data_IF_155789548138
#
_entry.id   IF_155789548138
#
_cell.length_a   1.000
_cell.length_b   1.000
_cell.length_c   1.000
_cell.angle_alpha   90.00
_cell.angle_beta   90.00
_cell.angle_gamma   90.00
#
_symmetry.space_group_name_H-M   'P 1'
#
loop_
_entity.id
_entity.type
_entity.pdbx_description
1 polymer ?
#
# COMPACT_ATOMS: atom_id res chain seq x y z
N UNK A 1 -13.12 32.99 52.20
CA UNK A 1 -12.26 32.90 50.99
C UNK A 1 -11.83 31.46 50.02
N UNK A 2 -12.74 31.37 49.53
CA UNK A 2 -12.66 29.86 48.55
C UNK A 2 -11.59 29.55 47.05
N UNK A 3 -10.60 28.88 46.73
CA UNK A 3 -10.23 28.83 45.57
C UNK A 3 -10.23 29.88 44.10
N UNK A 4 -8.80 29.86 43.60
CA UNK A 4 -8.78 30.43 42.41
C UNK A 4 -8.60 29.31 42.10
N UNK A 5 -8.93 29.08 40.66
CA UNK A 5 -9.13 27.31 39.90
C UNK A 5 -7.71 28.12 38.79
N UNK A 6 -7.12 26.81 38.97
CA UNK A 6 -5.77 26.41 37.61
C UNK A 6 -6.69 25.49 36.80
N UNK A 7 -6.90 26.53 35.93
CA UNK A 7 -7.54 25.91 34.17
C UNK A 7 -6.65 26.48 33.21
N UNK A 8 -5.60 26.27 32.67
CA UNK A 8 -5.53 25.97 31.53
C UNK A 8 -4.28 25.47 30.34
N UNK A 9 -4.22 24.44 30.89
CA UNK A 9 -2.50 24.17 30.08
C UNK A 9 -3.32 23.15 29.07
N UNK A 10 -3.35 23.23 27.90
CA UNK A 10 -4.07 22.07 27.22
C UNK A 10 -3.91 22.71 25.63
N UNK A 11 -2.56 22.88 25.65
CA UNK A 11 -2.17 23.19 23.64
C UNK A 11 -0.81 22.54 24.02
N UNK A 12 -0.87 21.55 23.52
CA UNK A 12 0.54 21.09 22.57
C UNK A 12 0.07 19.31 22.70
N UNK A 13 -0.08 19.09 21.29
CA UNK A 13 -0.19 17.80 20.82
C UNK A 13 -0.64 17.86 19.24
N UNK A 14 -0.47 19.09 18.61
CA UNK A 14 -0.47 18.69 17.12
C UNK A 14 0.91 17.69 16.44
N UNK A 15 1.41 16.83 16.88
CA UNK A 15 2.35 15.94 16.10
C UNK A 15 1.34 16.33 14.73
N UNK A 16 2.05 16.80 14.22
CA UNK A 16 2.37 16.67 12.65
C UNK A 16 2.71 15.03 11.97
N UNK A 17 1.94 14.20 12.36
CA UNK A 17 2.35 12.87 11.44
C UNK A 17 2.86 13.21 9.81
N UNK A 18 4.47 13.03 10.10
CA UNK A 18 4.72 12.99 8.44
C UNK A 18 4.15 11.95 8.05
N UNK A 19 3.70 11.47 6.79
CA UNK A 19 2.88 10.95 6.34
C UNK A 19 4.10 10.08 5.64
N UNK A 20 4.81 8.54 6.41
CA UNK A 20 5.68 7.63 6.10
C UNK A 20 5.16 7.68 4.99
N UNK A 21 6.02 7.83 3.99
CA UNK A 21 5.76 7.31 2.02
C UNK A 21 6.39 5.98 2.18
N UNK A 22 7.16 5.33 2.98
CA UNK A 22 7.98 4.22 2.75
C UNK A 22 6.63 3.04 2.92
N UNK A 23 7.46 1.95 1.85
CA UNK A 23 6.32 0.75 1.91
C UNK A 23 7.10 -0.34 2.52
N UNK A 24 6.58 -1.19 3.43
CA UNK A 24 7.46 -2.77 3.50
C UNK A 24 7.73 -2.94 2.43
N UNK A 25 9.31 -3.93 2.06
CA UNK A 25 9.34 -4.96 1.22
C UNK A 25 10.50 -5.54 1.61
N UNK A 26 9.84 -7.04 1.29
CA UNK A 26 10.30 -8.26 1.30
C UNK A 26 11.03 -8.88 0.56
N UNK A 27 12.27 -8.78 0.36
CA UNK A 27 12.98 -9.50 -0.73
C UNK A 27 13.68 -11.18 0.16
N UNK A 28 13.03 -12.04 -1.23
CA UNK A 28 13.54 -13.42 -0.57
C UNK A 28 14.42 -14.17 -1.38
N UNK A 29 14.79 -14.99 -1.31
CA UNK A 29 15.51 -15.62 -1.84
C UNK A 29 15.59 -15.73 -3.40
N UNK A 30 16.45 -15.07 -3.89
CA UNK A 30 16.05 -14.95 -5.47
C UNK A 30 16.28 -13.62 -5.51
N UNK A 31 16.22 -13.11 -5.14
CA UNK A 31 16.48 -11.15 -5.58
C UNK A 31 15.50 -10.49 -5.16
N UNK A 32 15.45 -9.54 -6.32
CA UNK A 32 14.24 -8.54 -7.02
C UNK A 32 13.06 -9.35 -7.56
N UNK A 33 13.66 -10.60 -7.99
CA UNK A 33 12.48 -11.21 -8.96
C UNK A 33 11.33 -11.82 -7.66
N UNK A 34 11.51 -12.14 -6.60
CA UNK A 34 10.93 -12.69 -5.27
C UNK A 34 10.91 -11.89 -4.31
N UNK A 35 10.10 -10.49 -5.05
CA UNK A 35 9.53 -9.44 -3.87
C UNK A 35 8.55 -9.18 -3.71
N UNK A 36 8.15 -8.86 -2.46
CA UNK A 36 6.64 -8.69 -1.93
C UNK A 36 6.74 -7.50 -1.19
N UNK A 37 5.70 -6.74 -1.57
CA UNK A 37 5.68 -5.16 -0.89
C UNK A 37 4.28 -4.76 -0.79
N UNK A 38 4.49 -4.07 0.94
CA UNK A 38 3.12 -3.62 0.87
C UNK A 38 3.03 -2.49 1.26
N UNK A 39 1.81 -1.30 1.15
CA UNK A 39 1.42 -0.37 1.53
C UNK A 39 2.13 0.52 2.39
N UNK A 40 2.29 2.17 2.74
CA UNK A 40 2.53 2.30 4.07
C UNK A 40 1.78 2.24 5.04
N UNK A 41 1.84 2.50 6.19
CA UNK A 41 1.19 1.90 8.06
C UNK A 41 0.51 0.37 7.64
N UNK A 42 1.43 -0.51 7.06
CA UNK A 42 1.06 -2.33 7.34
C UNK A 42 2.16 -2.87 8.36
N UNK A 43 1.67 -2.82 9.44
CA UNK A 43 2.13 -3.36 10.87
C UNK A 43 2.48 -4.99 10.41
N UNK A 44 3.55 -4.48 11.09
CA UNK A 44 4.39 -6.14 10.96
C UNK A 44 5.28 -6.41 12.21
N UNK A 45 5.67 -7.55 12.24
CA UNK A 45 6.11 -8.58 13.57
C UNK A 45 7.03 -9.26 13.25
N UNK A 46 8.26 -9.32 13.37
CA UNK A 46 9.50 -10.62 13.15
C UNK A 46 9.98 -11.28 14.25
N UNK A 47 10.00 -12.77 14.31
CA UNK A 47 9.88 -13.69 14.92
C UNK A 47 11.34 -14.49 14.54
N UNK A 48 12.24 -14.67 15.73
CA UNK A 48 12.98 -16.08 15.29
C UNK A 48 12.85 -16.88 15.45
N UNK A 49 13.77 -18.17 14.66
CA UNK A 49 13.12 -19.40 14.55
C UNK A 49 12.62 -19.93 16.40
N UNK A 50 12.81 -19.55 17.34
CA UNK A 50 12.52 -19.98 18.46
C UNK A 50 11.41 -19.13 18.87
N UNK A 51 10.63 -18.25 17.84
CA UNK A 51 9.35 -17.34 18.18
C UNK A 51 10.55 -16.04 19.47
N UNK A 52 10.83 -15.65 19.53
CA UNK A 52 11.07 -14.10 20.11
C UNK A 52 11.22 -13.18 19.17
N UNK A 53 10.54 -12.62 19.91
CA UNK A 53 10.29 -11.18 18.98
C UNK A 53 11.76 -10.33 18.41
N UNK A 54 11.82 -10.12 17.49
CA UNK A 54 13.30 -9.31 16.52
C UNK A 54 13.30 -7.80 16.15
N UNK A 55 11.84 -7.54 15.46
CA UNK A 55 11.50 -6.21 15.31
C UNK A 55 9.77 -5.74 14.74
N UNK A 56 9.59 -4.94 15.09
CA UNK A 56 8.53 -4.53 13.98
C UNK A 56 8.29 -3.58 13.57
N UNK A 57 7.10 -2.79 12.92
CA UNK A 57 6.75 -1.41 12.48
C UNK A 57 7.43 -0.26 13.11
N UNK A 58 8.25 0.62 12.42
CA UNK A 58 9.10 1.62 13.09
C UNK A 58 10.65 1.45 13.37
N UNK A 59 11.05 -0.13 13.68
CA UNK A 59 12.14 -0.48 14.43
C UNK A 59 12.85 -0.35 13.26
N UNK A 60 12.97 -0.36 11.70
CA UNK A 60 13.54 -0.94 10.72
C UNK A 60 14.28 0.75 9.81
N UNK A 61 15.12 0.71 10.62
CA UNK A 61 15.89 1.98 9.77
C UNK A 61 17.13 2.04 9.02
N UNK A 62 17.16 0.58 8.70
CA UNK A 62 17.72 0.02 7.77
C UNK A 62 17.40 -1.48 7.64
N UNK A 63 17.91 -1.93 6.14
CA UNK A 63 18.03 -3.15 6.11
C UNK A 63 18.28 -3.91 7.05
N UNK A 64 17.09 -5.31 7.15
CA UNK A 64 17.35 -6.17 7.72
C UNK A 64 17.58 -7.54 7.41
N UNK A 65 19.00 -8.12 7.43
CA UNK A 65 19.23 -9.10 6.44
C UNK A 65 18.93 -10.71 6.99
N UNK A 66 17.96 -11.25 6.67
CA UNK A 66 17.92 -12.55 7.43
C UNK A 66 18.62 -13.75 6.58
N UNK A 67 19.30 -14.27 8.21
CA UNK A 67 20.46 -15.95 7.30
C UNK A 67 20.29 -16.38 7.83
N UNK A 68 18.93 -16.87 8.62
CA UNK A 68 18.32 -18.03 9.79
C UNK A 68 16.64 -18.20 9.65
N UNK A 69 16.03 -19.44 9.69
CA UNK A 69 14.81 -19.38 10.12
C UNK A 69 13.52 -17.83 10.51
N UNK A 70 13.19 -17.53 10.03
CA UNK A 70 12.34 -16.44 10.75
C UNK A 70 11.27 -16.57 10.70
N UNK A 71 10.00 -15.54 11.31
CA UNK A 71 8.30 -15.99 10.78
C UNK A 71 8.18 -14.27 10.85
N UNK A 72 7.68 -14.34 9.56
CA UNK A 72 7.49 -12.50 9.41
C UNK A 72 5.53 -12.84 9.39
N UNK A 73 4.80 -12.04 10.34
CA UNK A 73 3.34 -11.18 10.12
C UNK A 73 3.05 -10.28 9.92
N UNK A 74 2.21 -10.20 8.80
CA UNK A 74 2.36 -8.49 7.91
C UNK A 74 0.59 -8.91 8.35
N UNK A 75 0.17 -7.72 8.64
CA UNK A 75 -1.43 -7.26 9.22
C UNK A 75 -1.32 -5.93 7.55
N UNK A 76 -1.70 -5.85 6.49
CA UNK A 76 -1.85 -4.89 6.03
C UNK A 76 -3.75 -4.10 5.41
N UNK A 77 -3.72 -3.26 6.12
CA UNK A 77 -4.80 -2.52 6.26
C UNK A 77 -6.36 -2.64 5.08
N UNK A 78 -5.74 -2.69 3.84
CA UNK A 78 -7.02 -3.74 2.97
C UNK A 78 -7.32 -4.90 2.88
N UNK A 79 -7.13 -5.41 3.99
CA UNK A 79 -7.57 -6.84 4.56
C UNK A 79 -7.54 -7.28 5.51
N UNK A 80 -8.80 -8.09 6.11
CA UNK A 80 -8.83 -8.30 7.50
C UNK A 80 -7.68 -9.67 7.74
N UNK A 81 -7.39 -10.23 6.61
CA UNK A 81 -6.42 -11.25 6.82
C UNK A 81 -4.97 -10.94 6.70
N UNK A 82 -3.83 -11.52 7.92
CA UNK A 82 -2.86 -11.66 7.66
C UNK A 82 -1.72 -12.19 6.88
N UNK A 83 -0.84 -12.13 6.63
CA UNK A 83 0.13 -13.19 5.66
C UNK A 83 1.34 -12.93 6.66
N UNK A 84 1.44 -14.43 6.47
CA UNK A 84 2.53 -15.14 7.22
C UNK A 84 3.65 -16.04 6.14
N UNK A 85 4.70 -15.19 6.39
CA UNK A 85 5.70 -15.61 5.96
C UNK A 85 6.99 -16.48 6.49
N UNK A 86 7.46 -17.66 6.09
CA UNK A 86 8.85 -18.01 6.78
C UNK A 86 9.71 -18.21 5.91
N UNK A 87 10.62 -16.82 6.83
CA UNK A 87 11.78 -16.87 5.39
C UNK A 87 13.07 -17.45 6.13
N UNK A 88 14.08 -17.87 4.94
CA UNK A 88 15.14 -18.29 5.61
C UNK A 88 16.52 -17.73 4.91
N UNK A 89 16.64 -17.12 3.46
CA UNK A 89 17.19 -16.51 3.58
C UNK A 89 16.43 -14.77 3.00
N UNK A 90 16.94 -13.82 3.01
CA UNK A 90 16.41 -12.43 2.31
C UNK A 90 16.38 -11.44 3.14
N UNK A 91 15.52 -10.08 2.84
CA UNK A 91 15.90 -9.20 3.47
C UNK A 91 14.72 -8.35 3.69
N UNK A 92 14.64 -7.59 4.82
CA UNK A 92 13.14 -6.72 5.05
C UNK A 92 13.47 -5.57 4.94
N UNK A 93 13.04 -4.42 4.27
CA UNK A 93 13.60 -3.00 4.13
C UNK A 93 11.92 -2.45 4.06
N UNK A 94 12.55 -1.14 4.62
CA UNK A 94 11.48 -0.05 4.08
C UNK A 94 11.63 0.94 2.89
N UNK A 95 11.56 0.94 1.43
CA UNK A 95 11.92 1.47 0.79
C UNK A 95 10.75 2.85 0.51
N UNK A 96 11.88 3.75 0.18
CA UNK A 96 10.68 5.21 -0.54
C UNK A 96 10.04 4.65 -1.97
N UNK A 97 9.02 5.44 -2.43
CA UNK A 97 8.40 5.65 -3.64
C UNK A 97 9.33 6.89 -4.07
N UNK A 98 9.94 6.20 -5.57
CA UNK A 98 10.53 6.83 -6.65
C UNK A 98 9.19 7.32 -7.10
N UNK A 99 8.73 8.10 -6.89
CA UNK A 99 7.60 8.83 -7.23
C UNK A 99 8.04 9.85 -8.85
N UNK A 100 8.38 9.14 -10.04
CA UNK A 100 8.49 10.07 -11.45
C UNK A 100 7.23 10.79 -10.97
N UNK A 101 7.03 11.81 -11.04
CA UNK A 101 6.21 13.01 -11.16
C UNK A 101 6.07 12.92 -12.84
N UNK A 102 5.01 11.92 -12.29
CA UNK A 102 3.87 12.06 -14.14
C UNK A 102 3.00 13.25 -13.71
N UNK A 103 3.47 14.67 -13.36
CA UNK A 103 2.43 15.31 -13.25
C UNK A 103 1.91 15.77 -14.80
N UNK A 104 1.81 15.01 -15.89
CA UNK A 104 1.29 15.25 -17.19
C UNK A 104 -0.62 15.42 -16.93
N UNK A 105 -0.88 16.78 -16.56
CA UNK A 105 -2.24 17.51 -17.19
C UNK A 105 -1.61 17.88 -18.37
N UNK A 106 -1.51 16.69 -19.08
CA UNK A 106 -1.95 17.02 -20.93
C UNK A 106 -2.67 15.75 -21.29
N UNK A 107 -4.06 16.85 -22.06
CA UNK A 107 -4.29 15.95 -22.64
C UNK A 107 -3.70 16.51 -24.04
N UNK A 108 -2.79 15.15 -24.45
CA UNK A 108 -2.07 14.53 -25.67
C UNK A 108 -1.80 13.24 -25.43
N UNK A 109 -2.74 12.66 -26.50
CA UNK A 109 -2.26 11.00 -27.11
C UNK A 109 -0.76 11.41 -27.19
N UNK A 110 -0.04 10.63 -27.05
CA UNK A 110 1.18 9.77 -27.41
C UNK A 110 1.93 8.57 -27.13
N UNK A 111 1.40 7.48 -27.57
CA UNK A 111 1.52 6.67 -27.73
C UNK A 111 2.93 5.84 -28.09
N UNK A 112 3.49 6.30 -27.35
CA UNK A 112 5.18 5.24 -27.33
C UNK A 112 4.90 4.46 -26.24
N UNK A 113 4.84 2.92 -26.39
CA UNK A 113 4.62 1.97 -25.61
C UNK A 113 5.98 1.33 -25.50
N UNK A 114 6.32 1.27 -24.20
CA UNK A 114 7.72 0.61 -23.65
C UNK A 114 7.36 -0.84 -22.88
N UNK A 115 5.86 -1.09 -23.05
CA UNK A 115 5.46 -2.31 -21.77
C UNK A 115 5.50 -2.05 -20.27
N UNK A 116 5.90 -1.31 -19.97
CA UNK A 116 5.32 -0.96 -18.68
C UNK A 116 3.94 -0.55 -18.48
N UNK A 117 3.63 -0.80 -17.06
CA UNK A 117 2.57 -0.63 -16.18
C UNK A 117 2.46 1.08 -16.43
N UNK A 118 1.42 1.65 -16.87
CA UNK A 118 1.43 3.08 -16.32
C UNK A 118 0.19 3.46 -15.84
N UNK A 119 -0.59 4.39 -15.21
CA UNK A 119 -1.84 4.32 -14.69
C UNK A 119 -2.06 6.15 -14.61
N UNK A 120 -3.87 6.51 -15.37
CA UNK A 120 -3.70 7.73 -14.97
C UNK A 120 -4.66 7.72 -13.74
N UNK A 121 -4.29 8.75 -13.09
CA UNK A 121 -5.55 8.94 -11.84
C UNK A 121 -6.07 10.44 -11.61
N UNK A 122 -7.53 10.15 -11.35
CA UNK A 122 -8.05 11.08 -11.20
C UNK A 122 -8.86 11.68 -9.84
N UNK A 123 -8.97 12.38 -9.12
CA UNK A 123 -10.24 12.50 -8.09
C UNK A 123 -11.07 13.54 -8.39
N UNK A 124 -12.19 13.17 -7.46
CA UNK A 124 -13.27 13.86 -7.55
C UNK A 124 -13.96 14.26 -6.16
N UNK A 125 -14.85 15.20 -6.07
CA UNK A 125 -15.91 15.67 -4.92
C UNK A 125 -16.25 13.95 -4.65
N UNK A 126 -16.61 13.94 -3.10
CA UNK A 126 -17.14 12.98 -2.70
C UNK A 126 -18.64 13.37 -1.74
N UNK A 127 -19.64 12.86 -1.78
CA UNK A 127 -21.20 13.07 -0.82
C UNK A 127 -20.95 12.57 0.30
N UNK A 128 -19.43 11.71 0.84
CA UNK A 128 -19.34 11.68 2.23
C UNK A 128 -18.24 12.61 2.45
N UNK A 129 -18.54 13.10 4.29
CA UNK A 129 -17.43 14.68 4.20
C UNK A 129 -16.32 14.26 4.46
N UNK A 130 -15.31 14.92 3.70
CA UNK A 130 -13.95 14.91 4.44
C UNK A 130 -13.21 13.91 3.38
N UNK A 131 -13.86 13.37 2.25
CA UNK A 131 -13.60 12.06 1.62
C UNK A 131 -13.56 12.54 0.10
N UNK A 132 -12.63 12.03 -0.53
CA UNK A 132 -12.41 12.20 -2.53
C UNK A 132 -12.79 10.98 -2.50
N UNK A 133 -13.30 10.86 -4.05
CA UNK A 133 -13.56 10.23 -4.64
C UNK A 133 -11.84 9.65 -5.82
N UNK A 134 -12.05 8.41 -6.12
CA UNK A 134 -10.91 8.04 -7.12
C UNK A 134 -11.22 7.25 -8.57
N UNK A 135 -10.66 7.71 -9.40
CA UNK A 135 -10.92 6.78 -10.58
C UNK A 135 -9.01 6.63 -10.96
N UNK A 136 -8.72 5.61 -11.54
CA UNK A 136 -7.43 4.79 -11.79
C UNK A 136 -7.78 3.91 -12.93
N UNK A 137 -7.39 4.36 -14.27
CA UNK A 137 -7.23 3.77 -15.40
C UNK A 137 -5.99 2.93 -15.80
N UNK A 138 -5.51 2.22 -15.64
CA UNK A 138 -4.31 1.50 -16.27
C UNK A 138 -4.46 1.05 -17.54
N UNK A 139 -3.34 0.93 -18.38
CA UNK A 139 -2.70 0.89 -19.51
C UNK A 139 -3.64 -0.95 -20.31
N UNK A 140 -3.31 -1.60 -19.06
CA UNK A 140 -3.82 -3.09 -19.45
C UNK A 140 -5.35 -3.40 -19.14
N UNK A 141 -5.73 -2.10 -19.07
CA UNK A 141 -7.29 -2.19 -19.49
C UNK A 141 -7.94 -2.21 -18.16
N UNK A 142 -7.77 -2.73 -17.11
CA UNK A 142 -7.75 -2.58 -15.41
C UNK A 142 -8.52 -0.87 -15.70
N UNK A 143 -9.58 -0.74 -15.17
CA UNK A 143 -10.62 0.71 -14.29
C UNK A 143 -11.01 0.46 -13.10
N UNK A 144 -10.19 1.05 -11.88
CA UNK A 144 -10.57 1.08 -10.46
C UNK A 144 -11.14 2.14 -10.38
N UNK A 145 -12.67 2.19 -9.90
CA UNK A 145 -12.68 3.30 -9.24
C UNK A 145 -13.39 3.18 -7.44
N UNK A 146 -13.01 4.41 -6.73
CA UNK A 146 -13.73 4.76 -5.50
C UNK A 146 -14.64 5.72 -5.45
N UNK A 147 -15.96 5.62 -5.13
CA UNK A 147 -16.79 6.32 -5.38
C UNK A 147 -18.05 5.93 -4.28
N UNK A 148 -17.47 7.33 -3.12
CA UNK A 148 -18.76 7.52 -2.18
C UNK A 148 -18.66 6.41 -1.08
N UNK A 149 -17.50 5.69 -0.89
CA UNK A 149 -17.57 4.38 0.21
C UNK A 149 -17.15 3.35 -0.52
N UNK A 150 -17.99 3.21 -2.35
CA UNK A 150 -18.06 1.90 -2.53
C UNK A 150 -16.88 1.56 -3.49
N UNK A 151 -16.04 0.52 -3.65
CA UNK A 151 -15.18 0.12 -4.49
C UNK A 151 -15.72 -0.61 -5.61
N UNK A 152 -15.42 -0.21 -7.29
CA UNK A 152 -15.60 -1.35 -8.34
C UNK A 152 -14.31 -1.06 -9.40
N UNK A 153 -14.22 -2.26 -10.00
CA UNK A 153 -13.89 -2.30 -11.18
C UNK A 153 -14.25 -2.75 -12.00
N UNK A 154 -13.65 -2.57 -13.49
CA UNK A 154 -13.76 -3.24 -14.38
C UNK A 154 -12.23 -3.54 -15.40
N UNK A 155 -12.37 -4.57 -16.05
CA UNK A 155 -11.35 -5.06 -16.77
C UNK A 155 -11.51 -4.92 -18.32
N UNK A 156 -11.27 -4.56 -19.25
CA UNK A 156 -11.90 -4.91 -20.40
C UNK A 156 -13.11 -4.27 -21.18
N UNK A 157 -13.38 -3.71 -20.33
CA UNK A 157 -15.05 -3.01 -19.80
C UNK A 157 -16.04 -4.05 -19.20
N UNK A 158 -15.59 -5.57 -19.35
CA UNK A 158 -16.55 -5.74 -17.97
C UNK A 158 -16.41 -5.67 -16.52
N UNK A 159 -17.38 -5.65 -16.06
CA UNK A 159 -17.18 -5.51 -14.23
C UNK A 159 -17.06 -6.62 -13.67
N UNK A 160 -15.94 -6.24 -13.01
CA UNK A 160 -14.79 -7.59 -12.35
C UNK A 160 -15.23 -7.50 -10.61
N UNK A 161 -15.09 -8.47 -9.97
CA UNK A 161 -15.27 -8.12 -8.38
C UNK A 161 -14.24 -7.64 -7.96
N UNK A 162 -14.34 -6.71 -6.87
CA UNK A 162 -13.33 -6.27 -5.80
C UNK A 162 -13.87 -7.24 -4.87
N UNK A 163 -12.50 -7.59 -4.11
CA UNK A 163 -12.64 -8.88 -3.05
C UNK A 163 -11.87 -7.81 -1.71
N UNK A 164 -12.50 -8.13 -0.79
CA UNK A 164 -12.27 -7.40 0.69
C UNK A 164 -12.63 -5.79 0.00
N UNK A 165 -11.33 -4.87 0.23
CA UNK A 165 -11.69 -3.12 0.19
C UNK A 165 -11.29 -3.35 -1.24
N UNK A 166 -9.59 -3.84 -1.55
CA UNK A 166 -9.24 -3.40 -2.58
C UNK A 166 -8.62 -4.37 -3.74
N UNK A 167 -9.01 -5.72 -3.24
CA UNK A 167 -8.45 -6.65 -4.68
C UNK A 167 -9.17 -6.81 -5.68
N UNK A 168 -8.12 -6.66 -6.63
CA UNK A 168 -8.71 -7.14 -8.17
C UNK A 168 -8.28 -8.57 -8.57
N UNK A 169 -8.76 -9.78 -9.17
CA UNK A 169 -8.43 -10.45 -10.01
C UNK A 169 -8.44 -10.02 -11.18
N UNK A 170 -7.69 -10.18 -12.10
CA UNK A 170 -7.31 -10.57 -13.59
C UNK A 170 -6.73 -11.18 -14.26
N UNK A 171 -6.87 -11.47 -15.72
CA UNK A 171 -5.83 -12.56 -16.21
C UNK A 171 -4.50 -12.18 -16.14
N UNK A 172 -3.87 -11.60 -16.19
CA UNK A 172 -2.66 -11.20 -15.98
C UNK A 172 -1.84 -11.32 -14.11
N UNK A 173 -3.14 -11.70 -13.80
CA UNK A 173 -2.65 -11.97 -11.66
C UNK A 173 -3.71 -10.69 -10.92
N UNK A 174 -3.27 -10.83 -9.78
CA UNK A 174 -3.69 -10.13 -8.83
C UNK A 174 -3.54 -8.39 -8.13
N UNK A 175 -4.56 -7.23 -9.06
CA UNK A 175 -4.41 -5.86 -9.17
C UNK A 175 -5.02 -5.76 -7.27
N UNK A 176 -3.61 -5.12 -6.28
CA UNK A 176 -3.91 -4.74 -5.13
C UNK A 176 -3.62 -3.58 -5.45
N UNK A 177 -4.84 -2.74 -5.29
CA UNK A 177 -5.07 -1.33 -4.79
C UNK A 177 -5.05 -0.91 -3.00
N UNK A 178 -4.79 0.38 -2.74
CA UNK A 178 -4.75 0.67 -1.19
C UNK A 178 -5.24 2.12 -1.54
N UNK A 179 -6.25 2.93 -1.04
CA UNK A 179 -6.77 4.08 -1.06
C UNK A 179 -7.07 4.64 0.55
N UNK A 180 -7.45 5.79 0.61
CA UNK A 180 -7.23 6.81 1.61
C UNK A 180 -8.24 8.09 1.07
N UNK A 181 -9.47 7.72 1.74
CA UNK A 181 -10.42 8.56 1.07
C UNK A 181 -10.21 9.88 1.94
N UNK A 182 -10.04 9.93 2.73
CA UNK A 182 -9.75 10.94 3.59
C UNK A 182 -8.23 11.79 3.29
N UNK A 183 -7.00 11.58 2.97
CA UNK A 183 -5.87 11.70 2.59
C UNK A 183 -5.62 12.02 1.06
N UNK A 184 -6.28 10.85 0.38
CA UNK A 184 -6.33 10.94 -1.08
C UNK A 184 -4.67 10.01 -1.16
N UNK A 185 -4.22 9.22 -0.80
CA UNK A 185 -3.20 8.83 -0.61
C UNK A 185 -3.54 7.36 -1.21
N UNK A 186 -2.75 7.34 -2.45
CA UNK A 186 -3.33 6.05 -3.39
C UNK A 186 -1.67 4.99 -3.62
N UNK A 187 -2.17 3.55 -3.74
CA UNK A 187 -1.15 2.88 -4.12
C UNK A 187 -1.66 1.33 -4.65
N UNK A 188 -0.91 1.20 -5.37
CA UNK A 188 -1.31 -0.23 -6.27
C UNK A 188 0.07 -0.88 -6.80
N UNK A 189 -0.34 -2.26 -6.59
CA UNK A 189 0.71 -3.12 -7.52
C UNK A 189 -0.18 -4.25 -8.19
N UNK A 190 0.44 -4.85 -9.07
CA UNK A 190 0.14 -5.91 -9.75
C UNK A 190 0.62 -7.32 -9.41
N UNK A 191 0.64 -7.91 -8.95
CA UNK A 191 0.79 -9.26 -8.96
C UNK A 191 0.79 -10.60 -9.85
N UNK A 192 1.90 -10.77 -10.44
CA UNK A 192 1.77 -11.62 -11.57
C UNK A 192 1.28 -13.22 -11.14
N UNK A 193 0.57 -13.48 -11.72
CA UNK A 193 -0.01 -15.30 -11.29
C UNK A 193 0.91 -16.02 -11.72
N UNK A 194 2.03 -16.42 -12.68
CA UNK A 194 2.76 -17.10 -13.27
C UNK A 194 4.04 -16.95 -12.15
N UNK A 195 4.07 -16.01 -10.96
CA UNK A 195 5.73 -16.61 -10.11
C UNK A 195 5.63 -17.00 -8.96
N UNK A 196 3.65 -17.41 -8.66
CA UNK A 196 3.77 -18.02 -7.49
C UNK A 196 3.25 -19.68 -7.77
N UNK A 197 4.12 -20.43 -8.52
CA UNK A 197 4.62 -21.59 -8.55
C UNK A 197 5.53 -22.41 -8.74
#
# INVERSE_FOLDING_TARGET
MKALLIISFLLSCLIGVAQDKEYLTIELEGGQKNEVSYPPGTEYYLFDKQGNFVLAEGDLNEPFVINSQHTLIVSPKYKKDTDKFVIRAGRILMKELEVTDSSVSDSGQNDNYNGQLTVRKEYFDSNLQGQRNLLLVFNNGLVFRYFDGEARAWYNNDEVTVEGEFLVEIPEGTAKISYNPFSGETWWVIDDSENNK
#
